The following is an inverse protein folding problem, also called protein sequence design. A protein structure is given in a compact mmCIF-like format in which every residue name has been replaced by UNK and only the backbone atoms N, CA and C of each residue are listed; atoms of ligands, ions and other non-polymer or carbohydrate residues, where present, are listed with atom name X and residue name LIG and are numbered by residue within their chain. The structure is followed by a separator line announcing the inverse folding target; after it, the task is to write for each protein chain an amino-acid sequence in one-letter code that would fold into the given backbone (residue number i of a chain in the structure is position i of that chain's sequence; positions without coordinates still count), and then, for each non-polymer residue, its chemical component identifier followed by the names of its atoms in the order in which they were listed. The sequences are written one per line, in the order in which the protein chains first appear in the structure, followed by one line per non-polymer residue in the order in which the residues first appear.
data_IF_348755754946
#
_entry.id   IF_348755754946
#
_cell.length_a   1.000
_cell.length_b   1.000
_cell.length_c   1.000
_cell.angle_alpha   90.00
_cell.angle_beta   90.00
_cell.angle_gamma   90.00
#
_symmetry.space_group_name_H-M   'P 1'
#
loop_
_entity.id
_entity.type
_entity.pdbx_description
1 polymer ?
#
# COMPACT_ATOMS: atom_id res chain seq x y z
N UNK A 1 -0.56 7.66 43.69
CA UNK A 1 -0.60 8.90 42.95
C UNK A 1 0.59 7.78 41.69
N UNK A 2 0.09 7.73 40.28
CA UNK A 2 0.98 8.00 39.38
C UNK A 2 1.68 6.33 38.99
N UNK A 3 1.14 5.53 38.22
CA UNK A 3 1.12 4.66 37.35
C UNK A 3 1.04 5.59 35.64
N UNK A 4 2.21 6.01 35.42
CA UNK A 4 2.21 6.20 33.65
C UNK A 4 3.33 7.08 33.69
N UNK A 5 4.26 6.39 33.20
CA UNK A 5 5.42 6.67 32.40
C UNK A 5 6.65 5.35 31.79
N UNK A 6 5.60 3.98 31.82
CA UNK A 6 6.33 3.17 30.80
C UNK A 6 5.81 3.10 29.60
N UNK A 7 4.62 4.07 28.67
CA UNK A 7 4.54 3.86 27.72
C UNK A 7 5.31 4.75 26.29
N UNK A 8 6.34 4.91 26.27
CA UNK A 8 7.02 5.54 25.04
C UNK A 8 8.26 4.93 24.87
N UNK A 9 8.19 3.52 23.45
CA UNK A 9 9.20 2.65 23.21
C UNK A 9 8.03 2.14 21.96
N UNK A 10 9.09 2.46 21.22
CA UNK A 10 8.50 2.72 19.30
C UNK A 10 8.05 1.75 18.71
N UNK A 11 6.65 2.20 17.35
CA UNK A 11 6.78 1.12 16.40
C UNK A 11 7.51 0.05 16.28
N UNK A 12 7.24 -0.83 16.72
CA UNK A 12 7.86 -1.77 16.24
C UNK A 12 7.58 -2.33 14.44
N UNK A 13 8.92 -2.19 14.24
CA UNK A 13 8.90 -3.10 12.82
C UNK A 13 8.31 -4.32 12.59
N UNK A 14 6.92 -4.39 12.25
CA UNK A 14 5.97 -5.70 12.51
C UNK A 14 6.44 -6.29 11.50
N UNK A 15 7.33 -7.34 12.28
CA UNK A 15 7.65 -8.36 11.22
C UNK A 15 6.23 -9.26 10.95
N UNK A 16 5.42 -8.78 9.51
CA UNK A 16 4.19 -9.43 9.13
C UNK A 16 4.77 -10.52 7.92
N UNK A 17 4.59 -12.14 8.69
CA UNK A 17 4.50 -13.31 7.80
C UNK A 17 3.68 -13.77 7.05
N UNK A 18 3.99 -14.79 6.05
CA UNK A 18 2.54 -15.40 5.50
C UNK A 18 2.48 -13.97 4.21
N UNK A 19 1.23 -14.39 3.13
CA UNK A 19 1.10 -14.26 1.89
C UNK A 19 0.28 -12.85 2.06
N UNK A 20 -0.51 -12.37 3.45
CA UNK A 20 -1.02 -11.12 3.62
C UNK A 20 -0.43 -10.34 4.43
N UNK A 21 -0.78 -9.05 3.90
CA UNK A 21 -0.10 -7.72 4.76
C UNK A 21 -1.26 -7.24 5.00
N UNK A 22 -1.13 -6.45 6.36
CA UNK A 22 -2.28 -5.96 7.08
C UNK A 22 -1.72 -4.02 6.97
N UNK A 23 -2.54 -3.79 7.00
CA UNK A 23 -2.43 -2.21 6.92
C UNK A 23 -4.10 -1.57 7.46
N UNK A 24 -4.72 -0.43 7.20
CA UNK A 24 -5.69 0.20 7.41
C UNK A 24 -6.40 0.65 6.16
N UNK A 25 -7.38 0.00 5.98
CA UNK A 25 -8.16 0.32 5.33
C UNK A 25 -8.48 1.94 5.14
N UNK A 26 -7.88 2.21 3.88
CA UNK A 26 -8.57 3.94 3.63
C UNK A 26 -9.49 4.33 2.36
N UNK A 27 -9.73 3.53 1.66
CA UNK A 27 -10.66 3.85 0.92
C UNK A 27 -11.11 2.12 0.02
N UNK A 28 -13.11 2.02 0.07
CA UNK A 28 -13.39 1.08 -0.46
C UNK A 28 -13.31 0.33 -1.21
N UNK A 29 -13.23 -0.72 -1.52
CA UNK A 29 -12.88 -1.92 -2.58
C UNK A 29 -11.91 -2.47 -3.04
N UNK A 30 -11.62 -3.42 -3.72
CA UNK A 30 -11.18 -4.59 -4.21
C UNK A 30 -10.27 -4.45 -5.62
N UNK A 31 -9.66 -5.11 -5.99
CA UNK A 31 -8.08 -5.17 -6.94
C UNK A 31 -7.36 -6.02 -7.25
N UNK A 32 -7.19 -6.67 -7.83
CA UNK A 32 -6.16 -7.70 -8.19
C UNK A 32 -5.30 -7.23 -9.13
N UNK A 33 -4.44 -6.48 -9.33
CA UNK A 33 -3.34 -5.72 -10.28
C UNK A 33 -1.96 -6.08 -9.90
N UNK A 34 -1.16 -5.68 -10.82
CA UNK A 34 0.49 -5.95 -10.61
C UNK A 34 0.44 -4.90 -9.91
N UNK A 35 1.59 -4.82 -8.60
CA UNK A 35 2.44 -4.11 -7.63
C UNK A 35 3.54 -3.25 -8.82
N UNK A 36 3.37 -1.87 -8.22
CA UNK A 36 4.33 -1.33 -8.67
C UNK A 36 4.85 -0.18 -7.53
N UNK A 37 5.91 -0.81 -7.10
CA UNK A 37 6.91 -0.33 -6.02
C UNK A 37 7.85 0.61 -6.74
N UNK A 38 7.37 2.40 -6.03
CA UNK A 38 8.15 3.36 -6.14
C UNK A 38 9.19 3.86 -5.16
N UNK A 39 10.20 3.89 -5.19
CA UNK A 39 11.22 4.83 -4.05
C UNK A 39 11.10 6.19 -4.52
N UNK A 40 10.71 7.37 -5.21
CA UNK A 40 10.34 8.66 -5.77
C UNK A 40 10.03 9.11 -7.34
N UNK A 41 10.17 10.19 -7.38
CA UNK A 41 9.93 10.78 -8.51
C UNK A 41 10.88 10.58 -9.65
N UNK A 42 11.82 9.59 -9.47
CA UNK A 42 12.68 9.07 -10.76
C UNK A 42 11.70 8.07 -10.91
N UNK A 43 11.23 7.31 -10.67
CA UNK A 43 10.51 5.90 -10.73
C UNK A 43 9.09 6.14 -11.46
N UNK A 44 8.39 7.45 -11.40
CA UNK A 44 7.22 7.59 -11.82
C UNK A 44 7.02 7.29 -13.19
N UNK A 45 8.60 7.53 -14.02
CA UNK A 45 8.08 6.70 -15.28
C UNK A 45 7.50 5.70 -16.25
N UNK A 46 7.88 4.75 -14.48
CA UNK A 46 7.84 2.93 -14.86
C UNK A 46 6.42 3.28 -14.25
N UNK A 47 5.29 3.40 -13.62
CA UNK A 47 3.95 3.07 -13.74
C UNK A 47 3.38 2.87 -14.62
N UNK A 48 2.50 1.92 -14.77
CA UNK A 48 1.42 1.63 -16.09
C UNK A 48 0.15 1.65 -15.61
N UNK A 49 -0.59 2.41 -16.43
CA UNK A 49 -2.33 2.43 -15.93
C UNK A 49 -2.69 0.87 -15.50
N UNK A 50 -3.49 1.49 -14.60
CA UNK A 50 -3.88 -0.58 -14.02
C UNK A 50 -2.78 -1.05 -12.70
N UNK A 51 -1.89 -0.63 -12.92
CA UNK A 51 -0.96 -1.18 -11.45
C UNK A 51 -1.37 -0.31 -9.80
N UNK A 52 -0.83 -1.54 -9.67
CA UNK A 52 -1.15 -0.91 -7.72
C UNK A 52 -0.09 -0.04 -7.28
N UNK A 53 -0.31 1.33 -7.25
CA UNK A 53 0.90 2.35 -6.68
C UNK A 53 1.62 1.43 -5.58
N UNK A 54 2.34 1.51 -4.93
CA UNK A 54 3.01 0.73 -3.73
C UNK A 54 4.39 1.74 -3.58
N UNK A 55 4.43 2.77 -2.16
CA UNK A 55 5.03 3.65 -1.81
C UNK A 55 5.71 3.40 -0.43
N UNK A 56 6.40 3.57 0.15
CA UNK A 56 6.65 4.33 1.45
C UNK A 56 5.65 5.32 1.86
N UNK A 57 5.71 6.81 1.26
CA UNK A 57 5.23 7.62 1.59
C UNK A 57 4.44 8.43 0.25
N UNK A 58 3.60 9.23 0.20
CA UNK A 58 3.14 10.06 -1.19
C UNK A 58 3.17 11.50 -0.54
N UNK A 59 3.51 12.21 -1.60
CA UNK A 59 3.37 13.80 -1.69
C UNK A 59 2.72 14.52 -2.51
N UNK A 60 1.97 15.38 -2.69
CA UNK A 60 1.23 15.98 -3.90
C UNK A 60 2.03 16.01 -5.25
N UNK A 61 3.00 15.61 -5.20
CA UNK A 61 3.85 15.47 -6.40
C UNK A 61 3.26 13.88 -7.06
N UNK A 62 2.88 13.05 -6.43
CA UNK A 62 2.55 11.81 -6.77
C UNK A 62 0.86 11.57 -7.66
N UNK A 63 -0.20 12.54 -7.03
CA UNK A 63 -1.04 12.51 -7.60
C UNK A 63 -1.33 12.42 -9.26
N UNK A 64 -0.50 12.80 -9.74
CA UNK A 64 -1.01 12.34 -11.50
C UNK A 64 -1.10 10.54 -11.40
N UNK A 65 0.05 9.79 -10.35
CA UNK A 65 -0.04 8.63 -10.83
C UNK A 65 -1.50 7.78 -9.91
N UNK A 66 -1.74 8.85 -8.89
CA UNK A 66 -3.12 8.09 -8.36
C UNK A 66 -4.15 7.59 -9.62
N UNK A 67 -4.45 9.11 -10.72
CA UNK A 67 -5.45 8.71 -11.94
C UNK A 67 -5.02 7.54 -12.77
N UNK A 68 -3.73 7.00 -12.29
CA UNK A 68 -3.30 5.98 -13.37
C UNK A 68 -3.31 4.16 -12.25
N UNK A 69 -3.67 4.72 -11.14
CA UNK A 69 -3.58 3.41 -10.40
C UNK A 69 -4.28 2.61 -10.27
N UNK A 70 -4.86 1.83 -10.18
CA UNK A 70 -6.22 0.79 -9.75
C UNK A 70 -6.71 0.71 -7.93
N UNK A 71 -5.39 1.07 -7.34
CA UNK A 71 -5.49 0.94 -5.95
C UNK A 71 -4.05 1.02 -5.44
N UNK A 72 -3.88 1.97 -4.35
CA UNK A 72 -2.89 2.34 -3.39
C UNK A 72 -2.79 1.96 -2.13
N UNK A 73 -1.23 1.53 -2.32
CA UNK A 73 -0.38 1.03 -0.57
C UNK A 73 0.68 1.75 -0.21
N UNK A 74 0.45 2.17 0.99
CA UNK A 74 1.52 2.76 1.36
C UNK A 74 2.33 1.98 3.05
N UNK A 75 3.54 2.11 3.40
CA UNK A 75 3.72 1.81 3.98
C UNK A 75 4.04 2.57 5.41
N UNK A 76 3.81 4.41 5.50
CA UNK A 76 3.34 5.28 6.31
C UNK A 76 2.03 6.10 5.33
N UNK A 77 1.29 6.48 6.64
CA UNK A 77 -0.11 6.56 6.57
C UNK A 77 -1.59 6.43 7.28
N UNK A 78 -2.43 7.25 7.27
CA UNK A 78 -3.55 6.69 8.23
C UNK A 78 -4.60 7.40 7.47
N UNK A 79 -6.12 7.32 7.82
CA UNK A 79 -7.25 7.34 7.66
C UNK A 79 -7.45 9.34 6.77
N UNK A 80 -6.65 10.16 7.38
CA UNK A 80 -6.53 11.42 6.90
C UNK A 80 -5.17 11.48 5.89
N UNK A 81 -4.35 10.90 5.97
CA UNK A 81 -2.82 11.53 5.35
C UNK A 81 -3.45 11.82 3.26
N UNK A 82 -2.24 12.66 3.07
CA UNK A 82 -2.73 13.01 1.64
C UNK A 82 -3.37 11.44 0.81
N UNK A 83 -2.35 10.42 0.84
CA UNK A 83 -2.95 9.08 0.23
C UNK A 83 -4.36 8.98 0.40
N UNK A 84 -4.75 8.71 1.52
CA UNK A 84 -6.13 8.24 1.82
C UNK A 84 -6.83 9.63 1.24
N UNK A 85 -6.81 10.67 0.96
CA UNK A 85 -7.81 11.62 0.82
C UNK A 85 -7.77 11.70 -0.66
N UNK A 86 -6.44 11.50 -1.57
CA UNK A 86 -6.51 11.10 -3.13
C UNK A 86 -7.10 10.04 -3.18
N UNK A 87 -6.92 8.77 -3.03
CA UNK A 87 -7.56 7.66 -2.84
C UNK A 87 -9.20 7.59 -3.10
N UNK A 88 -9.58 8.02 -2.04
CA UNK A 88 -10.85 8.43 -2.45
C UNK A 88 -11.42 9.28 -3.22
N UNK A 89 -11.20 10.28 -3.48
CA UNK A 89 -11.63 11.08 -4.29
C UNK A 89 -11.38 10.76 -5.94
N UNK A 90 -10.19 9.79 -6.24
CA UNK A 90 -10.47 8.71 -7.67
C UNK A 90 -10.90 7.47 -7.24
N UNK A 91 -12.03 7.40 -5.93
CA UNK A 91 -12.81 5.92 -5.91
C UNK A 91 -11.81 4.76 -6.09
N UNK A 92 -10.72 5.16 -6.25
CA UNK A 92 -9.98 3.90 -6.31
C UNK A 92 -9.58 3.12 -4.69
N UNK A 93 -9.32 1.44 -4.19
CA UNK A 93 -9.25 1.12 -3.53
C UNK A 93 -7.70 1.35 -2.45
N UNK A 94 -7.80 1.50 -0.79
CA UNK A 94 -6.71 1.71 -0.58
C UNK A 94 -5.96 1.46 0.78
N UNK A 95 -4.84 0.81 1.09
CA UNK A 95 -4.37 0.19 2.25
C UNK A 95 -3.13 0.59 2.48
N UNK A 96 -2.92 1.69 3.90
CA UNK A 96 -2.08 2.31 4.08
C UNK A 96 -1.59 2.40 5.59
N UNK A 97 -0.14 2.53 6.07
CA UNK A 97 0.36 2.48 7.15
C UNK A 97 0.70 0.95 7.49
N UNK A 98 0.86 -0.04 6.40
CA UNK A 98 1.20 -1.13 6.24
C UNK A 98 2.73 -1.85 6.87
N UNK A 99 3.55 -0.59 6.85
CA UNK A 99 4.93 -0.65 7.62
C UNK A 99 5.83 -1.47 6.58
N UNK A 100 5.65 -2.28 5.85
CA UNK A 100 6.44 -3.44 5.31
C UNK A 100 5.97 -3.63 3.97
N UNK A 101 5.16 -2.85 2.99
CA UNK A 101 5.03 -3.34 1.33
C UNK A 101 5.30 -2.81 0.95
N UNK A 102 6.74 -2.09 1.11
CA UNK A 102 7.80 -1.73 -0.09
C UNK A 102 9.08 -2.67 -0.17
N UNK A 103 9.25 -3.19 1.05
CA UNK A 103 10.05 -4.68 1.48
C UNK A 103 9.67 -5.91 0.68
N UNK A 104 8.24 -5.78 1.07
CA UNK A 104 7.58 -7.31 0.81
C UNK A 104 7.06 -7.69 -0.81
N UNK A 105 6.90 -6.68 -1.38
CA UNK A 105 6.40 -6.55 -2.76
C UNK A 105 6.98 -5.86 -3.43
N UNK A 106 7.52 -6.82 -4.94
CA UNK A 106 8.04 -6.45 -5.95
C UNK A 106 7.47 -6.16 -7.36
N UNK A 107 7.85 -5.23 -7.96
CA UNK A 107 7.33 -4.66 -8.82
C UNK A 107 6.98 -5.50 -10.10
N UNK A 108 5.51 -5.64 -10.82
CA UNK A 108 5.24 -6.63 -11.74
C UNK A 108 4.65 -7.88 -11.09
N UNK A 109 4.35 -8.00 -9.43
CA UNK A 109 4.06 -8.96 -8.68
C UNK A 109 3.06 -8.86 -8.43
N UNK A 110 1.67 -10.03 -8.90
CA UNK A 110 0.10 -9.99 -9.04
C UNK A 110 0.31 -9.58 -7.34
N UNK A 111 -1.18 -8.55 -6.90
CA UNK A 111 -1.21 -8.92 -5.31
C UNK A 111 -2.92 -8.04 -5.82
N UNK A 112 -3.24 -8.95 -4.31
CA UNK A 112 -5.05 -7.85 -4.18
C UNK A 112 -5.09 -7.50 -3.62
N UNK A 113 -5.59 -6.28 -3.56
CA UNK A 113 -5.70 -5.06 -2.47
C UNK A 113 -6.87 -5.07 -2.12
N UNK A 114 -7.00 -5.06 -0.72
CA UNK A 114 -8.72 -5.39 -0.17
C UNK A 114 -8.65 -3.89 1.00
N UNK A 115 -9.37 -2.99 0.15
CA UNK A 115 -9.45 -1.63 1.03
C UNK A 115 -10.38 -1.76 2.08
N UNK A 116 -11.60 -2.39 1.94
CA UNK A 116 -12.34 -2.74 3.00
C UNK A 116 -11.59 -3.63 4.23
N UNK A 117 -11.26 -4.54 4.16
CA UNK A 117 -10.46 -5.60 4.87
C UNK A 117 -9.09 -4.57 5.41
N UNK A 118 -8.66 -3.74 4.67
CA UNK A 118 -7.19 -3.24 4.94
C UNK A 118 -5.95 -4.08 4.73
N UNK A 119 -5.84 -5.08 3.51
CA UNK A 119 -5.24 -6.07 3.60
C UNK A 119 -4.59 -6.25 2.14
N UNK A 120 -3.57 -6.06 2.24
CA UNK A 120 -2.76 -7.06 0.67
C UNK A 120 -2.29 -8.58 0.61
N UNK A 121 -3.09 -9.19 -0.56
CA UNK A 121 -2.79 -11.08 -0.55
C UNK A 121 -1.72 -11.03 -1.67
N UNK A 122 -0.48 -11.92 -1.49
CA UNK A 122 0.38 -12.03 -2.40
C UNK A 122 -0.01 -13.23 -3.44
N UNK A 123 -0.28 -12.55 -4.17
CA UNK A 123 -0.78 -13.75 -5.05
C UNK A 123 0.72 -15.00 -5.69
N UNK A 124 0.38 -16.15 -5.25
CA UNK A 124 1.01 -17.42 -5.66
C UNK A 124 1.15 -16.96 -7.36
N UNK A 125 2.85 -17.40 -7.58
CA UNK A 125 2.74 -17.55 -8.69
C UNK A 125 2.11 -19.40 -9.50
N UNK A 126 1.15 -19.10 -10.07
CA UNK A 126 1.21 -19.94 -10.73
C UNK A 126 1.73 -20.27 -12.05
N UNK A 127 2.71 -21.35 -11.47
CA UNK A 127 3.68 -22.00 -12.39
C UNK A 127 2.84 -23.13 -13.32
N UNK A 128 2.83 -22.01 -15.07
CA UNK A 128 2.25 -22.81 -16.11
C UNK A 128 2.94 -23.79 -16.11
N UNK A 129 3.39 -24.49 -15.70
CA UNK A 129 3.83 -25.71 -16.65
C UNK A 129 3.19 -25.96 -17.90
N UNK A 130 4.15 -25.76 -19.63
CA UNK A 130 4.07 -26.05 -20.45
C UNK A 130 3.63 -27.67 -20.56
#
# INVERSE_FOLDING_TARGET
MDKAFGSMMPAGLQHQVGDVIKGVGASAGRVTAPARVLTGPQDFGTMQPGDVLVARITTPAWTSLFAMASAVVTDVGGPLSHSSIVAREYGIPAVLGTGVATQRLSTGRQVTVDGDAGTVTLEQDVHRSG
#
